data_IF_149390187857
#
_entry.id   IF_149390187857
#
_cell.length_a   1.000
_cell.length_b   1.000
_cell.length_c   1.000
_cell.angle_alpha   90.00
_cell.angle_beta   90.00
_cell.angle_gamma   90.00
#
_symmetry.space_group_name_H-M   'P 1'
#
loop_
_entity.id
_entity.type
_entity.pdbx_description
1 polymer ?
#
# COMPACT_ATOMS: atom_id res chain seq x y z
N UNK A 1 -5.00 16.83 -14.22
CA UNK A 1 -5.43 15.59 -13.94
C UNK A 1 -4.69 14.92 -13.70
N UNK A 2 -4.65 13.95 -12.85
CA UNK A 2 -3.45 12.33 -12.16
C UNK A 2 -4.27 11.35 -13.57
N UNK A 3 -2.99 10.84 -14.29
CA UNK A 3 -3.07 9.98 -14.99
C UNK A 3 -3.82 8.44 -14.54
N UNK A 4 -4.75 8.55 -14.20
CA UNK A 4 -5.27 7.01 -13.49
C UNK A 4 -5.13 5.76 -13.62
N UNK A 5 -5.07 5.41 -14.95
CA UNK A 5 -4.50 4.59 -15.35
C UNK A 5 -3.06 4.46 -15.33
N UNK A 6 -1.97 4.89 -15.45
CA UNK A 6 -0.70 5.31 -15.26
C UNK A 6 -0.37 5.00 -13.60
N UNK A 7 -0.95 6.12 -12.48
CA UNK A 7 -0.85 5.82 -11.34
C UNK A 7 -1.32 4.35 -10.57
N UNK A 8 -2.38 3.80 -11.51
CA UNK A 8 -2.77 2.10 -10.92
C UNK A 8 -1.82 1.21 -11.39
N UNK A 9 -1.05 1.37 -12.67
CA UNK A 9 -0.18 0.58 -13.54
C UNK A 9 1.00 0.81 -12.02
N UNK A 10 1.68 1.94 -11.62
CA UNK A 10 2.68 2.36 -11.08
C UNK A 10 2.54 1.75 -9.76
N UNK A 11 1.29 1.88 -8.92
CA UNK A 11 0.93 1.75 -7.80
C UNK A 11 0.51 -0.53 -7.58
N UNK A 12 0.68 -1.08 -9.14
CA UNK A 12 0.51 -2.20 -8.89
C UNK A 12 1.97 -2.76 -8.53
N UNK A 13 2.62 -2.11 -9.18
CA UNK A 13 4.30 -2.58 -9.56
C UNK A 13 4.86 -2.64 -7.78
N UNK A 14 4.72 -1.43 -7.28
CA UNK A 14 4.40 -1.17 -5.59
C UNK A 14 3.94 -2.24 -4.72
N UNK A 15 3.18 -2.50 -5.02
CA UNK A 15 2.05 -3.64 -4.42
C UNK A 15 2.55 -5.23 -4.12
N UNK A 16 3.43 -5.44 -5.51
CA UNK A 16 4.23 -6.42 -5.84
C UNK A 16 5.30 -6.41 -4.95
N UNK A 17 6.06 -5.36 -5.06
CA UNK A 17 7.28 -5.40 -4.12
C UNK A 17 7.30 -5.65 -2.90
N UNK A 18 6.11 -5.08 -2.42
CA UNK A 18 5.77 -5.08 -0.67
C UNK A 18 5.31 -6.30 -0.63
N UNK A 19 4.76 -7.49 -1.45
CA UNK A 19 4.23 -8.48 -1.41
C UNK A 19 5.52 -9.15 -1.41
N UNK A 20 6.74 -9.18 -2.00
CA UNK A 20 8.22 -9.84 -2.01
C UNK A 20 8.75 -9.32 -0.85
N UNK A 21 8.61 -8.12 0.27
CA UNK A 21 10.10 -7.47 0.72
C UNK A 21 9.34 -7.14 2.15
N UNK A 22 9.51 -8.79 3.06
CA UNK A 22 9.25 -9.54 3.91
C UNK A 22 10.22 -8.26 5.15
N UNK A 23 9.46 -7.78 6.39
CA UNK A 23 8.28 -7.74 6.41
C UNK A 23 7.63 -6.35 6.29
N UNK A 24 6.35 -6.54 5.34
CA UNK A 24 5.83 -5.37 4.60
C UNK A 24 4.43 -5.35 5.63
N UNK A 25 3.72 -4.07 5.22
CA UNK A 25 2.42 -4.11 5.65
C UNK A 25 1.32 -3.37 4.84
N UNK A 26 -0.14 -3.93 4.07
CA UNK A 26 -0.64 -3.61 3.07
C UNK A 26 -2.09 -3.95 3.71
N UNK A 27 -2.60 -2.26 3.43
CA UNK A 27 -3.92 -2.36 3.75
C UNK A 27 -5.04 -1.97 2.59
N UNK A 28 -6.23 -2.18 2.47
CA UNK A 28 -6.52 -2.02 1.30
C UNK A 28 -8.61 -1.88 1.88
N UNK A 29 -9.59 -0.80 1.47
CA UNK A 29 -10.74 -0.42 1.85
C UNK A 29 -11.36 -0.13 0.39
N UNK A 30 -12.31 0.12 0.72
CA UNK A 30 -13.02 0.39 -0.58
C UNK A 30 -12.77 1.79 -1.09
N UNK A 31 -12.24 2.87 -0.27
CA UNK A 31 -11.55 4.08 -0.79
C UNK A 31 -10.11 4.32 -1.30
N UNK A 32 -9.07 3.91 -0.30
CA UNK A 32 -7.82 3.90 -0.22
C UNK A 32 -6.92 2.21 -0.77
N UNK A 33 -5.53 2.53 -0.72
CA UNK A 33 -4.99 1.27 -0.62
C UNK A 33 -3.63 2.10 -0.33
N UNK A 34 -2.74 1.31 0.70
CA UNK A 34 -1.66 1.65 1.26
C UNK A 34 -1.00 0.13 1.27
N UNK A 35 0.32 0.86 1.29
CA UNK A 35 1.36 0.08 1.71
C UNK A 35 2.88 0.83 2.16
N UNK A 36 3.47 -0.21 2.63
CA UNK A 36 4.49 -0.08 3.49
C UNK A 36 5.63 -0.95 3.68
N UNK A 37 6.98 -1.00 3.16
CA UNK A 37 7.78 -2.25 3.16
C UNK A 37 8.92 -1.61 2.89
N UNK A 38 9.99 -2.08 3.63
CA UNK A 38 11.41 -1.83 3.02
C UNK A 38 11.92 -1.85 1.73
N UNK A 39 12.84 -0.96 1.07
CA UNK A 39 13.31 -0.83 0.29
C UNK A 39 14.88 -1.15 -0.30
N UNK A 40 15.28 -1.73 0.72
CA UNK A 40 16.43 -2.63 0.82
C UNK A 40 16.71 -3.70 1.79
N UNK A 41 17.36 -4.37 1.77
CA UNK A 41 17.55 -5.72 2.32
C UNK A 41 18.04 -5.34 3.27
N UNK A 42 19.06 -4.33 3.71
CA UNK A 42 19.56 -3.51 5.09
C UNK A 42 18.25 -2.87 5.89
N UNK A 43 17.40 -2.74 5.56
CA UNK A 43 16.24 -2.03 6.11
C UNK A 43 16.03 -0.84 6.57
N UNK A 44 17.24 -0.19 5.57
CA UNK A 44 17.89 1.14 6.17
C UNK A 44 16.66 2.34 5.18
N UNK A 45 16.01 1.92 4.56
CA UNK A 45 14.99 2.89 3.77
C UNK A 45 14.25 1.31 3.75
N UNK A 46 12.72 2.76 3.62
CA UNK A 46 11.67 2.59 3.15
C UNK A 46 10.33 3.59 2.47
N UNK A 47 9.72 2.62 1.82
CA UNK A 47 8.55 3.15 0.92
C UNK A 47 6.88 3.00 1.57
N UNK A 48 6.85 4.45 1.66
CA UNK A 48 5.46 4.70 1.53
C UNK A 48 4.74 5.01 0.84
N UNK A 49 3.46 4.02 0.44
CA UNK A 49 2.90 4.45 -0.95
C UNK A 49 1.11 4.17 -0.55
N UNK A 50 0.37 5.38 -1.35
CA UNK A 50 -0.78 4.92 -0.92
C UNK A 50 -1.62 5.17 -2.45
N UNK A 51 -2.84 4.78 -2.70
CA UNK A 51 -3.66 5.06 -4.09
C UNK A 51 -4.71 5.27 -3.40
N UNK A 52 -5.52 6.40 -3.70
CA UNK A 52 -6.72 6.71 -3.60
C UNK A 52 -7.75 6.19 -4.81
N UNK A 53 -8.97 5.78 -4.47
CA UNK A 53 -9.68 4.77 -6.12
C UNK A 53 -10.37 6.07 -6.11
N UNK A 54 -11.05 7.00 -5.77
CA UNK A 54 -12.41 7.55 -6.68
C UNK A 54 -11.11 8.76 -7.27
N UNK A 55 -10.30 9.42 -7.14
CA UNK A 55 -9.27 10.81 -7.87
C UNK A 55 -8.28 10.05 -8.22
N UNK A 56 -7.73 8.29 -8.23
CA UNK A 56 -6.52 7.80 -8.43
C UNK A 56 -5.24 8.70 -8.28
N UNK A 57 -5.43 9.41 -7.23
CA UNK A 57 -4.34 10.09 -6.43
C UNK A 57 -3.40 9.30 -5.94
N UNK A 58 -1.84 8.95 -6.89
CA UNK A 58 -1.10 8.25 -5.95
C UNK A 58 0.13 8.92 -4.94
N UNK A 59 -0.01 9.07 -3.91
CA UNK A 59 1.46 9.42 -3.17
C UNK A 59 2.28 8.25 -2.58
N UNK A 60 3.64 8.62 -2.99
CA UNK A 60 4.92 8.02 -3.19
C UNK A 60 6.09 8.27 -2.29
N UNK A 61 6.37 8.04 -0.83
CA UNK A 61 7.54 8.54 -0.20
C UNK A 61 8.45 7.36 -0.07
N UNK A 62 9.73 7.80 0.30
CA UNK A 62 10.85 7.54 0.80
C UNK A 62 10.95 7.94 2.13
N UNK A 63 11.13 6.87 3.01
CA UNK A 63 11.54 7.54 4.20
C UNK A 63 11.91 6.50 5.41
N UNK A 64 12.77 7.06 6.69
CA UNK A 64 13.66 6.32 7.18
C UNK A 64 12.96 4.97 8.49
N UNK A 65 13.69 4.36 8.87
CA UNK A 65 12.95 3.09 9.75
C UNK A 65 12.19 3.90 10.60
N UNK A 66 12.95 4.51 11.31
CA UNK A 66 11.65 5.44 13.12
C UNK A 66 10.71 5.61 12.06
N UNK A 67 10.23 6.60 11.28
CA UNK A 67 9.20 7.02 10.22
C UNK A 67 8.61 5.60 10.44
N UNK A 68 8.77 5.03 9.27
CA UNK A 68 8.29 3.95 8.94
C UNK A 68 7.37 3.09 10.28
N UNK A 69 8.33 2.74 11.46
CA UNK A 69 7.46 2.36 12.44
C UNK A 69 6.31 3.22 12.93
N UNK A 70 6.62 4.21 13.18
CA UNK A 70 6.05 5.35 13.07
C UNK A 70 4.21 5.10 12.84
N UNK A 71 4.73 5.58 11.14
CA UNK A 71 3.13 5.45 10.28
C UNK A 71 2.53 3.45 10.69
N UNK A 72 3.11 2.54 10.49
CA UNK A 72 2.95 1.71 10.66
C UNK A 72 1.58 1.40 11.88
N UNK A 73 2.46 1.97 13.30
CA UNK A 73 1.54 2.36 14.20
C UNK A 73 0.04 3.23 13.94
N UNK A 74 0.29 4.25 13.56
CA UNK A 74 -0.52 5.24 13.13
C UNK A 74 -1.75 4.39 12.43
N UNK A 75 -0.97 3.44 10.85
CA UNK A 75 -2.29 2.49 10.37
C UNK A 75 -2.87 1.47 11.05
N UNK A 76 -2.27 1.09 12.15
CA UNK A 76 -3.15 -0.17 13.19
C UNK A 76 -3.54 0.44 13.98
N UNK A 77 -3.85 2.23 14.51
CA UNK A 77 -4.79 2.62 15.29
C UNK A 77 -5.97 2.91 14.06
N UNK A 78 -6.26 2.71 13.90
CA UNK A 78 -7.47 3.19 13.19
C UNK A 78 -8.26 1.75 12.04
N UNK A 79 -7.36 0.34 12.66
CA UNK A 79 -7.82 -1.14 12.46
C UNK A 79 -9.18 -1.16 12.64
N UNK A 80 -9.52 -0.79 14.22
CA UNK A 80 -11.11 -0.79 14.94
C UNK A 80 -12.12 0.08 13.89
N UNK A 81 -11.67 0.82 13.31
CA UNK A 81 -12.62 1.66 12.45
C UNK A 81 -12.73 0.91 10.75
N UNK A 82 -11.79 0.14 10.48
CA UNK A 82 -11.60 -0.33 8.83
C UNK A 82 -12.04 -1.59 9.29
N UNK A 83 -11.55 -2.52 9.91
CA UNK A 83 -11.60 -4.04 10.19
C UNK A 83 -10.54 -4.67 10.05
N UNK A 84 -10.39 -5.68 10.51
CA UNK A 84 -9.02 -6.26 10.42
C UNK A 84 -9.07 -6.87 8.88
N UNK A 85 -9.80 -7.23 8.67
CA UNK A 85 -9.91 -7.93 6.95
C UNK A 85 -9.48 -6.76 5.86
N UNK A 86 -9.26 -5.83 6.08
CA UNK A 86 -8.73 -4.93 5.31
C UNK A 86 -7.37 -5.43 5.37
N UNK A 87 -6.81 -5.99 6.04
CA UNK A 87 -5.06 -6.13 6.24
C UNK A 87 -4.83 -7.64 5.23
N UNK A 88 -3.99 -6.83 3.70
CA UNK A 88 -3.72 -8.27 3.19
C UNK A 88 -2.76 -9.01 3.73
N UNK A 89 -2.97 -10.14 4.56
CA UNK A 89 -2.18 -11.37 4.85
C UNK A 89 -1.94 -12.69 3.91
N UNK A 90 -2.53 -12.71 2.84
CA UNK A 90 -2.51 -13.93 1.95
C UNK A 90 -2.21 -13.64 0.54
N UNK A 91 -2.26 -13.71 -0.28
CA UNK A 91 -1.80 -14.09 -1.56
C UNK A 91 -3.21 -13.93 -2.61
N UNK A 92 -4.47 -14.63 -2.10
CA UNK A 92 -5.82 -14.14 -2.40
C UNK A 92 -6.03 -12.82 -2.43
N UNK A 93 -5.93 -12.41 -1.07
CA UNK A 93 -6.38 -10.82 -1.19
C UNK A 93 -5.46 -9.91 -1.70
N UNK A 94 -4.03 -10.30 -2.09
CA UNK A 94 -3.45 -9.58 -2.71
C UNK A 94 -3.84 -9.25 -4.46
N UNK A 95 -3.83 -10.84 -4.69
CA UNK A 95 -4.55 -10.76 -6.15
C UNK A 95 -5.89 -10.24 -6.14
N UNK A 96 -6.87 -10.31 -5.34
CA UNK A 96 -8.35 -9.65 -5.24
C UNK A 96 -7.91 -8.10 -5.26
N UNK A 97 -7.18 -7.35 -4.33
CA UNK A 97 -6.82 -6.11 -4.15
C UNK A 97 -6.38 -5.31 -5.68
N UNK A 98 -4.86 -6.41 -6.48
CA UNK A 98 -4.55 -5.90 -7.21
C UNK A 98 -5.79 -6.07 -8.52
N UNK A 99 -6.37 -6.67 -8.47
CA UNK A 99 -7.52 -6.70 -9.74
C UNK A 99 -8.04 -5.44 -9.57
N UNK A 100 -8.84 -5.20 -8.14
CA UNK A 100 -9.42 -3.60 -8.28
C UNK A 100 -8.79 -2.43 -8.70
N UNK A 101 -7.33 -2.41 -8.84
CA UNK A 101 -6.55 -1.54 -9.43
C UNK A 101 -6.96 -1.32 -11.03
N UNK A 102 -7.35 -2.92 -11.91
CA UNK A 102 -7.77 -2.47 -13.13
C UNK A 102 -8.66 -1.87 -13.43
N UNK A 103 -9.53 -1.83 -12.57
CA UNK A 103 -10.94 -0.86 -12.46
C UNK A 103 -11.12 0.55 -12.54
N UNK A 104 -9.58 0.67 -12.40
CA UNK A 104 -9.05 2.77 -13.26
C UNK A 104 -8.64 2.52 -13.87
N UNK A 105 -9.65 3.38 -14.90
CA UNK A 105 -9.46 3.70 -16.06
C UNK A 105 -9.22 5.63 -16.24
#
# INVERSE_FOLDING_TARGET
MANKAENAKAFGVLLAKAWENTPSFICSNGDYIYCLYPADDTKTKWVEASLTFPDGSLDKKQIDPVKAIALLVEELKVLPTYGADTIVTTKAQLDEVAGRLGTLK
#
